data_IF_262999878613
#
_entry.id   IF_262999878613
#
_cell.length_a   1.000
_cell.length_b   1.000
_cell.length_c   1.000
_cell.angle_alpha   90.00
_cell.angle_beta   90.00
_cell.angle_gamma   90.00
#
_symmetry.space_group_name_H-M   'P 1'
#
loop_
_entity.id
_entity.type
_entity.pdbx_description
1 polymer ?
#
# COMPACT_ATOMS: atom_id res chain seq x y z
N UNK A 1 -12.39 -52.68 3.58
CA UNK A 1 -13.47 -51.59 3.70
C UNK A 1 -12.23 -50.99 4.60
N UNK A 2 -11.26 -50.05 3.71
CA UNK A 2 -10.09 -49.76 4.11
C UNK A 2 -10.53 -48.30 3.07
N UNK A 3 -9.88 -47.66 3.53
CA UNK A 3 -9.62 -46.02 3.02
C UNK A 3 -10.69 -45.23 2.18
N UNK A 4 -10.84 -44.28 3.09
CA UNK A 4 -11.16 -43.06 2.79
C UNK A 4 -10.68 -41.71 3.51
N UNK A 5 -9.65 -41.78 4.09
CA UNK A 5 -9.17 -40.79 4.87
C UNK A 5 -8.62 -39.68 3.95
N UNK A 6 -9.39 -39.06 3.37
CA UNK A 6 -8.87 -38.00 2.44
C UNK A 6 -8.37 -37.06 3.25
N UNK A 7 -7.31 -36.77 2.97
CA UNK A 7 -6.89 -35.91 3.76
C UNK A 7 -7.14 -34.56 3.64
N UNK A 8 -8.45 -33.57 3.98
CA UNK A 8 -8.61 -32.53 3.84
C UNK A 8 -6.81 -31.46 3.98
N UNK A 9 -6.77 -31.43 3.44
CA UNK A 9 -5.32 -30.34 3.05
C UNK A 9 -5.96 -29.39 3.54
N UNK A 10 -5.27 -28.64 4.75
CA UNK A 10 -5.95 -27.55 4.98
C UNK A 10 -5.34 -25.90 4.58
N UNK A 11 -6.04 -25.62 3.42
CA UNK A 11 -5.11 -24.47 2.93
C UNK A 11 -4.81 -23.95 3.83
N UNK A 12 -3.65 -23.34 4.54
CA UNK A 12 -3.42 -22.29 5.21
C UNK A 12 -4.23 -21.02 4.71
N UNK A 13 -4.74 -20.12 5.58
CA UNK A 13 -5.53 -19.81 5.37
C UNK A 13 -4.37 -18.39 5.26
N UNK A 14 -3.83 -17.65 4.21
CA UNK A 14 -2.82 -16.80 4.19
C UNK A 14 -3.49 -15.37 4.17
N UNK A 15 -2.99 -14.38 5.08
CA UNK A 15 -3.41 -13.07 5.02
C UNK A 15 -2.76 -12.20 4.62
N UNK A 16 -2.92 -11.18 4.04
CA UNK A 16 -2.09 -9.83 3.39
C UNK A 16 -2.20 -8.75 4.02
N UNK A 17 -0.72 -8.03 4.41
CA UNK A 17 -0.02 -7.35 5.05
C UNK A 17 0.34 -6.16 4.31
N UNK A 18 -0.05 -4.60 4.52
CA UNK A 18 0.24 -3.88 3.98
C UNK A 18 1.84 -3.71 4.44
N UNK A 19 3.00 -3.45 4.29
CA UNK A 19 4.32 -3.07 4.89
C UNK A 19 4.27 -1.39 4.37
N UNK A 20 4.26 -0.24 5.36
CA UNK A 20 4.63 0.99 4.34
C UNK A 20 6.00 1.15 4.99
N UNK A 21 6.87 2.07 4.85
CA UNK A 21 7.83 2.09 4.70
C UNK A 21 8.90 3.09 4.80
N UNK A 22 8.82 3.58 5.95
CA UNK A 22 9.29 5.28 5.76
C UNK A 22 10.87 5.16 6.65
N UNK A 23 11.10 6.81 6.45
CA UNK A 23 12.67 7.46 7.12
C UNK A 23 12.47 8.38 7.07
N UNK A 24 13.56 9.34 7.34
CA UNK A 24 14.16 10.09 7.50
C UNK A 24 14.68 10.37 6.04
N UNK A 25 14.10 11.62 5.01
CA UNK A 25 14.08 11.39 3.87
C UNK A 25 15.49 12.22 3.31
N UNK A 26 15.91 12.75 4.28
CA UNK A 26 17.31 13.67 4.19
C UNK A 26 18.30 12.78 4.83
N UNK A 27 18.52 11.66 4.76
CA UNK A 27 19.30 10.60 5.05
C UNK A 27 19.76 9.79 3.98
N UNK A 28 18.35 9.76 2.95
CA UNK A 28 18.49 8.71 1.50
C UNK A 28 19.45 9.55 0.15
N UNK A 29 20.14 8.16 0.15
CA UNK A 29 21.05 8.88 -1.19
C UNK A 29 20.32 9.03 -2.09
N UNK A 30 20.83 9.93 -2.88
CA UNK A 30 19.95 10.23 -4.50
C UNK A 30 20.61 9.33 -5.21
N UNK A 31 19.12 9.37 -6.25
CA UNK A 31 19.62 8.34 -7.21
C UNK A 31 20.66 8.40 -8.84
N UNK A 32 21.42 8.03 -8.97
CA UNK A 32 22.60 7.92 -9.46
C UNK A 32 23.80 7.83 -8.68
N UNK A 33 23.86 7.96 -7.19
CA UNK A 33 24.85 7.65 -6.49
C UNK A 33 25.15 6.37 -6.51
N UNK A 34 26.87 5.90 -5.75
CA UNK A 34 26.94 4.53 -5.61
C UNK A 34 26.64 3.95 -4.18
N UNK A 35 26.06 4.86 -3.61
CA UNK A 35 25.15 4.70 -2.13
C UNK A 35 23.67 4.59 -2.46
N UNK A 36 23.39 4.89 -3.42
CA UNK A 36 21.90 4.82 -3.88
C UNK A 36 21.71 3.02 -4.19
N UNK A 37 22.73 3.04 -5.28
CA UNK A 37 22.80 1.50 -5.82
C UNK A 37 22.78 0.77 -4.90
N UNK A 38 24.23 0.90 -3.93
CA UNK A 38 24.12 -0.02 -3.04
C UNK A 38 22.69 -0.14 -1.68
N UNK A 39 21.81 0.92 -1.69
CA UNK A 39 20.70 0.56 -1.35
C UNK A 39 19.78 -0.42 -1.93
N UNK A 40 19.66 0.07 -3.32
CA UNK A 40 18.60 -1.04 -4.29
C UNK A 40 19.70 -2.45 -4.54
N UNK A 41 20.27 -2.42 -4.20
CA UNK A 41 21.23 -4.33 -4.21
C UNK A 41 20.06 -4.50 -2.75
N UNK A 42 20.45 -4.27 -1.80
CA UNK A 42 19.79 -4.83 -0.63
C UNK A 42 18.19 -4.99 -0.50
N UNK A 43 17.60 -3.85 -1.19
CA UNK A 43 15.93 -4.11 -2.00
C UNK A 43 16.36 -5.78 -2.50
N UNK A 44 17.15 -5.69 -3.52
CA UNK A 44 16.78 -6.81 -4.59
C UNK A 44 17.05 -8.23 -3.96
N UNK A 45 18.25 -7.78 -2.77
CA UNK A 45 18.11 -9.28 -2.40
C UNK A 45 17.26 -9.55 -1.13
N UNK A 46 16.45 -8.65 -0.73
CA UNK A 46 15.03 -9.05 0.01
C UNK A 46 14.16 -9.66 -1.12
N UNK A 47 13.87 -8.84 -2.28
CA UNK A 47 13.46 -9.45 -3.20
C UNK A 47 13.62 -11.19 -3.73
N UNK A 48 14.70 -11.10 -3.68
CA UNK A 48 15.16 -12.76 -4.40
C UNK A 48 15.21 -13.83 -3.40
N UNK A 49 15.18 -13.53 -2.01
CA UNK A 49 14.95 -14.50 -0.89
C UNK A 49 13.25 -14.40 -0.52
N UNK A 50 12.88 -14.06 -0.50
CA UNK A 50 11.25 -13.57 -0.31
C UNK A 50 10.30 -13.51 -1.07
N UNK A 51 10.53 -13.51 -2.39
CA UNK A 51 9.49 -13.43 -4.04
C UNK A 51 8.55 -14.06 -3.96
N UNK A 52 8.42 -15.24 -3.00
CA UNK A 52 6.84 -15.84 -2.81
C UNK A 52 6.04 -15.34 -2.11
N UNK A 53 6.22 -14.25 -1.10
CA UNK A 53 5.54 -13.78 0.38
C UNK A 53 5.50 -12.33 -0.26
N UNK A 54 6.15 -11.68 -1.53
CA UNK A 54 5.80 -10.63 -2.17
C UNK A 54 5.06 -10.31 -3.27
N UNK A 55 3.38 -9.78 -2.86
CA UNK A 55 2.54 -9.54 -3.90
C UNK A 55 2.65 -8.17 -4.72
N UNK A 56 2.68 -7.44 -4.46
CA UNK A 56 3.98 -6.09 -4.82
C UNK A 56 4.14 -5.38 -3.90
N UNK A 57 5.31 -4.58 -4.33
CA UNK A 57 6.52 -3.29 -3.88
C UNK A 57 6.69 -2.22 -5.17
N UNK A 58 6.97 -1.13 -4.12
CA UNK A 58 6.99 0.02 -5.05
C UNK A 58 7.81 1.24 -4.07
N UNK A 59 9.19 1.57 -4.91
CA UNK A 59 9.60 2.83 -4.45
C UNK A 59 8.46 4.01 -4.42
N UNK A 60 8.62 5.22 -3.65
CA UNK A 60 8.07 6.04 -3.89
C UNK A 60 8.97 7.56 -4.29
N UNK A 61 8.96 8.26 -5.37
CA UNK A 61 9.67 9.72 -5.36
C UNK A 61 9.52 10.60 -4.03
N UNK A 62 10.44 11.22 -4.09
CA UNK A 62 10.46 12.23 -2.61
C UNK A 62 9.02 12.75 -2.14
N UNK A 63 9.32 12.88 -0.90
CA UNK A 63 7.77 13.51 -0.57
C UNK A 63 7.78 15.02 -1.08
N UNK A 64 8.11 15.73 -1.61
CA UNK A 64 8.22 16.93 -2.11
C UNK A 64 7.46 17.15 -3.44
N UNK A 65 7.19 16.00 -3.99
CA UNK A 65 6.47 15.40 -5.07
C UNK A 65 5.27 15.10 -5.22
N UNK A 66 4.75 15.01 -3.80
CA UNK A 66 3.55 14.31 -3.57
C UNK A 66 2.10 15.50 -4.12
N UNK A 67 1.32 14.98 -4.17
CA UNK A 67 0.01 16.16 -4.28
C UNK A 67 -0.95 15.36 -3.94
N UNK A 68 -1.75 16.25 -2.93
CA UNK A 68 -3.04 16.35 -1.92
C UNK A 68 -4.07 17.09 -2.24
N UNK A 69 -4.90 15.56 -2.70
CA UNK A 69 -6.53 16.46 -2.72
C UNK A 69 -7.34 15.92 -2.08
N UNK A 70 -7.69 17.20 -1.38
CA UNK A 70 -8.85 16.96 -0.14
C UNK A 70 -10.54 17.14 -0.63
N UNK A 71 -10.87 17.00 0.19
CA UNK A 71 -12.57 16.69 -0.43
C UNK A 71 -13.36 18.03 0.38
N UNK A 72 -13.91 19.25 0.22
CA UNK A 72 -14.12 20.07 0.99
C UNK A 72 -15.47 21.04 0.66
N UNK A 73 -16.66 20.70 1.32
CA UNK A 73 -17.98 21.02 0.75
C UNK A 73 -18.35 20.50 -0.66
N UNK A 74 -17.86 19.38 -0.88
CA UNK A 74 -17.91 18.41 -1.88
C UNK A 74 -17.31 19.11 -3.33
N UNK A 75 -16.28 19.85 -2.99
CA UNK A 75 -15.26 20.46 -4.12
C UNK A 75 -13.85 19.91 -3.75
N UNK A 76 -13.00 19.17 -4.73
CA UNK A 76 -11.72 18.89 -4.89
C UNK A 76 -10.88 20.43 -4.57
N UNK A 77 -10.16 20.03 -3.73
CA UNK A 77 -8.93 21.24 -2.89
C UNK A 77 -7.67 20.30 -3.28
N UNK A 78 -6.80 20.60 -4.06
CA UNK A 78 -5.71 20.07 -4.42
C UNK A 78 -4.47 21.01 -4.13
N UNK A 79 -3.47 20.31 -3.30
CA UNK A 79 -2.03 21.09 -2.92
C UNK A 79 -0.96 19.95 -3.41
N UNK A 80 0.05 21.17 -3.65
CA UNK A 80 1.14 20.34 -3.74
C UNK A 80 1.46 20.02 -2.44
N UNK A 81 2.28 18.95 -2.40
CA UNK A 81 3.05 18.24 -1.39
C UNK A 81 2.13 17.21 -0.53
N UNK A 82 2.77 16.36 0.73
CA UNK A 82 2.04 15.66 1.19
C UNK A 82 1.16 15.96 1.76
N UNK A 83 0.70 14.51 2.33
CA UNK A 83 -0.69 14.99 3.57
C UNK A 83 -0.28 15.69 4.80
N UNK A 84 0.65 15.14 5.60
CA UNK A 84 1.23 15.54 6.49
C UNK A 84 2.75 16.09 6.34
N UNK A 85 3.29 16.94 6.91
CA UNK A 85 4.58 17.62 6.88
C UNK A 85 5.17 17.04 7.79
N UNK A 86 5.86 15.70 7.75
CA UNK A 86 6.64 15.21 9.48
C UNK A 86 8.29 15.15 8.13
N UNK A 87 9.18 14.92 9.51
CA UNK A 87 10.89 15.07 9.21
C UNK A 87 10.57 13.35 8.45
N UNK A 88 9.97 12.58 8.84
CA UNK A 88 9.80 11.13 8.35
C UNK A 88 8.95 10.98 7.26
N UNK A 89 9.30 10.81 5.90
CA UNK A 89 8.74 10.33 4.52
C UNK A 89 8.45 8.84 4.39
N UNK A 90 7.32 8.66 3.83
CA UNK A 90 6.70 7.47 3.37
C UNK A 90 8.04 6.82 2.04
N UNK A 91 8.71 6.27 1.96
CA UNK A 91 9.79 6.21 0.72
C UNK A 91 9.19 5.02 -0.01
N UNK A 92 8.43 4.23 0.50
CA UNK A 92 7.61 2.98 -0.47
C UNK A 92 6.75 2.29 0.39
N UNK A 93 6.19 0.89 -0.51
CA UNK A 93 5.30 -0.08 0.19
C UNK A 93 5.79 -1.06 -0.12
N UNK A 94 5.24 -2.70 0.43
CA UNK A 94 5.23 -3.59 0.32
C UNK A 94 3.61 -4.08 0.67
N UNK A 95 3.33 -5.27 -0.25
CA UNK A 95 2.06 -6.15 -0.02
C UNK A 95 2.50 -7.75 -0.06
N UNK A 96 2.87 -8.18 1.69
CA UNK A 96 3.05 -8.96 2.13
C UNK A 96 1.81 -10.18 2.00
N UNK A 97 2.40 -11.41 1.99
CA UNK A 97 1.51 -12.57 2.12
C UNK A 97 1.95 -12.95 3.36
N UNK A 98 1.23 -13.64 4.21
CA UNK A 98 1.85 -14.55 5.36
C UNK A 98 0.51 -14.73 6.00
N UNK A 99 1.34 -16.19 6.48
CA UNK A 99 0.00 -16.97 7.81
C UNK A 99 -0.01 -16.19 8.51
N UNK A 100 0.58 -15.58 9.74
CA UNK A 100 0.44 -14.87 10.94
C UNK A 100 0.73 -13.65 10.70
N UNK A 101 0.75 -12.69 11.58
CA UNK A 101 1.22 -11.32 12.20
C UNK A 101 2.74 -11.49 12.10
N UNK A 102 2.93 -12.92 13.17
CA UNK A 102 4.75 -13.10 13.56
C UNK A 102 5.88 -13.05 12.39
N UNK A 103 4.90 -14.41 11.54
CA UNK A 103 5.36 -14.06 9.55
C UNK A 103 5.31 -12.85 9.21
N UNK A 104 4.40 -11.73 9.22
CA UNK A 104 4.46 -10.57 8.33
C UNK A 104 5.76 -9.94 9.16
N UNK A 105 5.87 -9.67 10.20
CA UNK A 105 7.17 -9.25 11.42
C UNK A 105 8.35 -9.66 10.78
N UNK A 106 8.32 -11.03 11.05
CA UNK A 106 9.64 -11.36 10.01
C UNK A 106 10.11 -11.11 8.91
N UNK A 107 9.32 -10.85 7.96
CA UNK A 107 9.23 -10.27 6.76
C UNK A 107 9.76 -8.73 6.93
N UNK A 108 8.82 -8.39 7.97
CA UNK A 108 9.14 -6.52 7.84
C UNK A 108 10.68 -6.73 8.16
N UNK A 109 11.34 -7.18 9.40
CA UNK A 109 12.56 -6.61 9.49
C UNK A 109 13.79 -7.16 9.20
N UNK A 110 13.38 -8.03 7.57
CA UNK A 110 14.09 -8.27 6.72
C UNK A 110 14.29 -7.00 5.45
N UNK A 111 13.05 -6.16 5.30
CA UNK A 111 13.36 -5.08 4.28
C UNK A 111 14.27 -3.79 4.97
N UNK A 112 15.15 -3.92 4.22
CA UNK A 112 16.33 -2.64 4.44
C UNK A 112 15.63 -0.87 5.63
N UNK A 113 14.05 -0.84 5.00
CA UNK A 113 14.06 0.19 5.48
C UNK A 113 13.38 0.38 7.47
N UNK A 114 13.68 -1.33 7.56
CA UNK A 114 13.82 -1.31 9.36
C UNK A 114 14.91 -1.08 9.64
N UNK A 115 15.65 -1.01 9.41
CA UNK A 115 17.10 -0.33 9.65
C UNK A 115 17.15 0.59 10.11
N UNK A 116 16.84 1.30 8.32
CA UNK A 116 17.24 2.38 8.25
C UNK A 116 16.47 3.59 8.75
N UNK A 117 14.65 3.39 8.89
CA UNK A 117 13.86 3.88 9.56
C UNK A 117 12.75 3.06 10.04
N UNK A 118 12.06 2.64 9.66
CA UNK A 118 11.14 1.83 10.12
C UNK A 118 9.97 1.30 9.18
N UNK A 119 9.18 0.01 9.62
CA UNK A 119 8.22 -0.42 8.35
C UNK A 119 7.43 -1.00 9.74
N UNK A 120 6.09 -0.21 9.05
CA UNK A 120 4.39 -0.59 9.75
C UNK A 120 3.90 -1.30 9.17
N UNK A 121 3.59 -2.55 9.47
CA UNK A 121 2.60 -3.71 9.37
C UNK A 121 0.92 -3.44 9.57
N UNK A 122 0.78 -3.75 8.63
CA UNK A 122 -0.70 -3.61 8.94
C UNK A 122 -1.75 -4.65 7.99
N UNK A 123 -2.21 -5.42 8.43
CA UNK A 123 -3.31 -6.43 8.27
C UNK A 123 -4.43 -5.63 6.93
N UNK A 124 -4.69 -6.32 6.15
CA UNK A 124 -5.81 -5.73 4.94
C UNK A 124 -7.06 -6.55 4.80
N UNK A 125 -8.01 -6.06 5.06
CA UNK A 125 -9.45 -6.64 4.71
C UNK A 125 -9.54 -7.51 3.17
N UNK A 126 -9.10 -6.46 2.18
CA UNK A 126 -9.16 -6.80 0.78
C UNK A 126 -7.66 -6.48 0.33
N UNK A 127 -7.27 -7.16 -0.94
CA UNK A 127 -6.61 -7.07 -1.88
C UNK A 127 -6.43 -7.28 -3.35
N UNK A 128 -7.18 -6.73 -4.30
CA UNK A 128 -6.48 -7.14 -5.88
C UNK A 128 -5.73 -6.16 -6.32
N UNK A 129 -5.66 -7.26 -7.56
CA UNK A 129 -4.05 -6.68 -8.64
C UNK A 129 -4.37 -7.00 -9.77
N UNK A 130 -5.25 -6.22 -10.98
CA UNK A 130 -5.31 -6.37 -12.51
C UNK A 130 -4.18 -6.59 -13.22
N UNK A 131 -3.01 -6.06 -12.79
CA UNK A 131 -2.03 -6.25 -13.43
C UNK A 131 -1.26 -7.81 -13.76
N UNK A 132 -1.43 -8.80 -12.25
CA UNK A 132 -1.72 -10.16 -12.46
C UNK A 132 -3.27 -10.88 -13.62
N UNK A 133 -3.63 -10.03 -13.69
CA UNK A 133 -5.19 -10.47 -14.58
C UNK A 133 -5.41 -10.49 -15.90
N UNK A 134 -3.94 -10.46 -16.33
CA UNK A 134 -3.85 -10.67 -18.07
C UNK A 134 -4.00 -12.53 -18.01
N UNK A 135 -4.18 -12.94 -16.96
CA UNK A 135 -4.59 -14.46 -16.67
C UNK A 135 -5.32 -15.17 -15.96
N UNK A 136 -6.64 -13.79 -16.07
CA UNK A 136 -7.66 -14.12 -14.77
C UNK A 136 -8.58 -15.66 -15.07
N UNK A 137 -8.25 -16.36 -14.05
CA UNK A 137 -9.11 -17.33 -13.22
C UNK A 137 -10.11 -16.25 -12.65
N UNK A 138 -11.40 -17.42 -12.79
CA UNK A 138 -12.68 -17.35 -12.25
C UNK A 138 -13.09 -16.23 -11.16
N UNK A 139 -13.60 -15.29 -11.75
CA UNK A 139 -14.46 -14.08 -10.39
C UNK A 139 -13.67 -12.77 -10.16
N UNK A 140 -12.48 -12.48 -10.74
CA UNK A 140 -12.31 -10.77 -10.66
C UNK A 140 -12.95 -10.12 -11.57
N UNK A 141 -13.72 -8.74 -11.53
CA UNK A 141 -14.47 -8.06 -13.12
C UNK A 141 -13.53 -7.81 -14.03
N UNK A 142 -13.92 -7.99 -15.13
CA UNK A 142 -13.20 -8.03 -16.13
C UNK A 142 -12.37 -6.21 -15.98
N UNK A 143 -10.75 -6.34 -16.25
CA UNK A 143 -10.05 -4.98 -16.57
C UNK A 143 -10.90 -3.85 -18.34
N UNK A 144 -11.71 -3.14 -18.07
CA UNK A 144 -12.04 -2.82 -19.35
C UNK A 144 -10.40 -2.34 -19.89
N UNK A 145 -10.35 -2.86 -20.70
CA UNK A 145 -9.04 -2.22 -21.45
C UNK A 145 -7.71 -2.60 -20.91
N UNK A 146 -6.55 -1.90 -22.24
CA UNK A 146 -5.36 -1.86 -21.27
C UNK A 146 -4.95 -0.59 -21.18
N UNK A 147 -3.67 -0.55 -19.52
CA UNK A 147 -4.07 0.90 -18.84
C UNK A 147 -3.71 1.49 -20.13
N UNK A 148 -3.53 3.01 -19.67
CA UNK A 148 -3.02 3.86 -20.37
C UNK A 148 -1.69 4.33 -20.38
N UNK A 149 -0.81 4.41 -21.46
CA UNK A 149 0.79 4.77 -21.24
C UNK A 149 0.99 6.27 -19.91
N UNK A 150 1.98 5.73 -19.32
CA UNK A 150 2.30 6.99 -18.63
C UNK A 150 3.07 6.84 -17.46
N UNK A 151 3.19 7.38 -16.37
CA UNK A 151 3.28 7.57 -15.20
C UNK A 151 2.75 6.99 -14.03
N UNK A 152 3.05 6.30 -12.92
CA UNK A 152 2.31 5.13 -12.44
C UNK A 152 2.75 6.24 -10.59
N UNK A 153 1.41 5.81 -9.83
CA UNK A 153 1.00 6.87 -8.53
C UNK A 153 0.92 5.35 -7.29
N UNK A 154 1.36 5.96 -6.71
CA UNK A 154 0.00 5.35 -5.29
C UNK A 154 -0.67 6.37 -4.81
N UNK A 155 -2.19 6.17 -4.68
CA UNK A 155 -2.89 6.94 -4.29
C UNK A 155 -3.39 6.22 -2.77
N UNK A 156 -2.95 7.14 -1.34
CA UNK A 156 -2.91 6.51 -0.21
C UNK A 156 -4.33 7.49 0.14
N UNK A 157 -5.26 6.70 0.64
CA UNK A 157 -6.97 7.12 1.32
C UNK A 157 -6.24 7.47 2.58
N UNK A 158 -6.97 8.48 2.81
CA UNK A 158 -6.60 9.19 4.38
C UNK A 158 -8.37 9.68 4.59
N UNK A 159 -8.57 9.41 5.99
CA UNK A 159 -9.76 10.17 7.03
C UNK A 159 -9.46 9.61 8.23
N UNK A 160 -10.57 9.84 8.91
CA UNK A 160 -10.64 10.08 10.13
C UNK A 160 -11.59 7.90 10.38
N UNK A 161 -10.99 7.82 11.12
CA UNK A 161 -11.70 6.15 11.87
C UNK A 161 -12.73 6.38 12.30
N UNK A 162 -13.81 5.74 11.92
CA UNK A 162 -15.07 5.98 12.12
C UNK A 162 -15.94 4.18 12.67
N UNK A 163 -16.68 4.27 12.81
CA UNK A 163 -17.34 2.76 13.27
C UNK A 163 -17.57 2.37 12.04
N UNK A 164 -17.62 3.10 11.05
CA UNK A 164 -17.82 2.50 9.77
C UNK A 164 -16.82 2.20 9.16
N UNK A 165 -15.87 2.23 9.79
CA UNK A 165 -14.44 1.07 9.10
C UNK A 165 -14.03 -0.03 9.77
N UNK A 166 -15.25 -0.47 10.41
CA UNK A 166 -14.93 -2.12 10.99
C UNK A 166 -15.44 -2.88 9.90
N UNK A 167 -15.02 -3.58 9.64
CA UNK A 167 -14.76 -4.88 8.33
C UNK A 167 -16.60 -5.56 9.10
N UNK A 168 -17.12 -6.28 8.14
CA UNK A 168 -18.65 -6.78 8.17
C UNK A 168 -19.72 -6.38 9.26
N UNK A 169 -19.27 -4.79 8.72
CA UNK A 169 -20.68 -3.88 9.22
C UNK A 169 -21.71 -3.52 7.63
N UNK A 170 -22.97 -2.87 8.06
CA UNK A 170 -23.77 -2.62 7.22
C UNK A 170 -22.98 -1.16 6.53
N UNK A 171 -22.20 -0.30 7.37
CA UNK A 171 -21.74 0.44 7.10
C UNK A 171 -20.34 0.50 6.25
N UNK A 172 -19.77 -0.29 6.77
CA UNK A 172 -18.64 -1.14 5.95
C UNK A 172 -19.26 -1.18 4.42
N UNK A 173 -19.92 -2.30 4.32
CA UNK A 173 -20.01 -2.83 3.09
C UNK A 173 -20.86 -1.33 2.01
N UNK A 174 -21.48 -0.30 2.86
CA UNK A 174 -21.99 0.75 1.97
C UNK A 174 -20.59 1.26 1.47
N UNK A 175 -19.86 1.61 2.15
CA UNK A 175 -18.02 2.45 1.61
C UNK A 175 -17.40 1.49 0.99
N UNK A 176 -17.46 0.17 1.02
CA UNK A 176 -16.98 -0.62 0.15
C UNK A 176 -17.84 -0.82 -1.57
N UNK A 177 -19.35 -0.63 -1.27
CA UNK A 177 -19.85 -0.38 -2.43
C UNK A 177 -19.30 1.08 -3.66
N UNK A 178 -19.44 1.88 -2.81
CA UNK A 178 -18.99 3.11 -3.21
C UNK A 178 -17.20 2.95 -4.14
N UNK A 179 -17.00 2.43 -3.10
CA UNK A 179 -15.28 2.12 -3.67
C UNK A 179 -15.38 1.24 -4.95
N UNK A 180 -16.38 0.52 -4.82
CA UNK A 180 -16.39 -0.67 -6.13
C UNK A 180 -17.25 0.10 -6.95
N UNK A 181 -17.97 1.44 -6.94
CA UNK A 181 -18.61 2.23 -8.33
C UNK A 181 -17.17 3.01 -8.88
N UNK A 182 -16.31 3.25 -8.38
CA UNK A 182 -15.44 4.27 -7.95
C UNK A 182 -14.69 3.70 -9.18
N UNK A 183 -14.32 2.18 -9.03
CA UNK A 183 -13.16 1.24 -9.56
C UNK A 183 -13.94 0.81 -10.67
N UNK A 184 -15.21 0.78 -11.02
CA UNK A 184 -16.09 0.38 -12.26
C UNK A 184 -15.63 1.41 -13.03
N UNK A 185 -16.52 2.99 -12.63
CA UNK A 185 -16.46 3.98 -13.65
C UNK A 185 -15.00 4.86 -13.79
N UNK A 186 -13.65 4.47 -12.98
CA UNK A 186 -12.20 4.60 -12.53
C UNK A 186 -11.78 3.86 -14.90
N UNK A 187 -11.83 2.94 -14.01
CA UNK A 187 -11.91 1.57 -15.09
C UNK A 187 -10.43 1.11 -15.33
N UNK A 188 -9.49 1.26 -16.50
CA UNK A 188 -8.26 0.65 -16.82
C UNK A 188 -6.82 1.54 -15.52
N UNK A 189 -7.39 2.74 -15.44
CA UNK A 189 -5.95 3.60 -15.10
C UNK A 189 -5.89 3.00 -13.26
N UNK A 190 -7.23 2.32 -13.00
CA UNK A 190 -6.78 1.66 -11.35
C UNK A 190 -6.17 0.07 -11.27
N UNK A 191 -5.32 0.25 -11.20
CA UNK A 191 -3.87 -1.42 -11.71
C UNK A 191 -4.55 -2.40 -10.02
N UNK A 192 -4.61 -1.66 -8.96
CA UNK A 192 -4.61 -2.24 -7.82
C UNK A 192 -4.80 -1.95 -6.79
N UNK A 193 -5.20 -2.09 -5.56
CA UNK A 193 -5.98 -1.39 -4.49
C UNK A 193 -6.25 -2.21 -3.54
N UNK A 194 -6.41 -1.84 -2.54
CA UNK A 194 -7.02 -2.26 -1.48
C UNK A 194 -7.27 -1.37 -0.23
N UNK A 195 -8.48 -2.18 1.10
CA UNK A 195 -8.61 -1.87 2.49
C UNK A 195 -7.89 -2.43 3.45
N UNK A 196 -7.68 -1.61 4.27
CA UNK A 196 -6.70 -1.91 5.26
C UNK A 196 -7.86 -1.91 6.85
N UNK A 197 -7.26 -2.80 8.03
CA UNK A 197 -8.15 -2.98 9.02
C UNK A 197 -7.98 -1.53 9.74
N UNK A 198 -8.17 -1.47 10.76
CA UNK A 198 -8.03 -0.55 11.92
C UNK A 198 -6.75 0.40 11.97
N UNK A 199 -6.42 1.59 12.23
CA UNK A 199 -5.05 1.40 12.61
C UNK A 199 -4.35 1.39 13.49
N UNK A 200 -5.42 0.81 14.79
CA UNK A 200 -5.14 0.22 15.83
C UNK A 200 -4.22 -1.32 15.98
N UNK A 201 -4.39 -2.05 14.88
CA UNK A 201 -3.43 -3.35 13.95
C UNK A 201 -2.72 -3.04 13.24
N UNK A 202 -1.95 -1.48 13.43
CA UNK A 202 -0.73 -2.05 12.96
C UNK A 202 0.51 -1.81 13.87
N UNK A 203 1.13 -2.85 13.60
CA UNK A 203 2.68 -3.15 14.26
C UNK A 203 4.01 -2.71 13.56
N UNK A 204 4.56 -1.74 14.07
CA UNK A 204 5.63 -0.94 13.83
C UNK A 204 6.94 -1.69 14.13
N UNK A 205 7.69 -2.09 12.84
CA UNK A 205 9.16 -3.22 13.25
C UNK A 205 10.20 -1.87 12.71
N UNK A 206 11.30 -1.95 13.85
CA UNK A 206 12.56 -1.04 13.79
C UNK A 206 13.55 -1.93 13.94
N UNK A 207 14.61 -2.50 13.20
CA UNK A 207 16.08 -2.92 13.55
C UNK A 207 17.17 -1.92 13.90
N UNK A 208 17.46 -1.93 15.23
CA UNK A 208 18.21 -0.92 16.13
C UNK A 208 19.59 -2.10 16.29
N UNK A 209 20.71 -1.75 16.44
CA UNK A 209 22.04 -2.14 16.89
C UNK A 209 21.90 -4.04 16.82
N UNK A 210 21.39 -4.14 15.41
CA UNK A 210 21.13 -5.70 15.47
C UNK A 210 20.00 -6.28 16.53
N UNK A 211 19.51 -5.49 16.99
CA UNK A 211 17.67 -5.86 17.85
C UNK A 211 16.67 -5.71 17.38
N UNK A 212 15.58 -6.41 17.11
CA UNK A 212 14.12 -6.10 16.46
C UNK A 212 13.19 -5.65 17.46
N UNK A 213 13.04 -4.41 17.27
CA UNK A 213 12.09 -3.66 17.91
C UNK A 213 10.61 -3.21 17.37
N UNK A 214 9.98 -4.26 18.27
CA UNK A 214 8.24 -3.81 17.75
C UNK A 214 7.39 -3.44 18.51
N UNK A 215 6.30 -2.64 18.11
CA UNK A 215 5.69 -1.47 18.93
C UNK A 215 4.64 -1.49 18.51
N UNK A 216 3.30 -1.46 18.88
CA UNK A 216 2.07 -1.75 18.45
C UNK A 216 1.23 -0.23 18.44
N UNK A 217 0.81 -0.43 17.46
CA UNK A 217 0.48 1.05 16.40
C UNK A 217 1.09 1.62 15.26
N UNK A 218 0.44 2.23 14.84
CA UNK A 218 1.51 2.80 14.07
C UNK A 218 2.67 4.05 14.46
N UNK A 219 3.75 3.98 13.45
CA UNK A 219 5.01 4.79 13.54
C UNK A 219 4.36 6.30 14.56
N UNK A 220 3.39 7.13 13.96
CA UNK A 220 3.15 8.47 14.06
C UNK A 220 1.93 8.40 14.43
N UNK A 221 1.37 8.97 15.34
CA UNK A 221 -0.27 8.89 16.22
C UNK A 221 -1.11 9.94 15.37
N UNK A 222 -1.76 9.92 14.39
CA UNK A 222 -2.49 11.08 13.89
C UNK A 222 -4.01 10.85 13.84
N UNK A 223 -5.01 11.65 14.17
CA UNK A 223 -6.42 11.33 13.89
C UNK A 223 -6.77 11.18 12.66
N UNK A 224 -6.50 11.80 11.42
CA UNK A 224 -6.32 11.01 10.03
C UNK A 224 -4.99 10.28 9.96
N UNK A 225 -5.55 8.78 9.12
CA UNK A 225 -5.24 7.24 9.33
C UNK A 225 -5.41 6.98 7.85
N UNK A 226 -4.38 6.67 7.52
CA UNK A 226 -4.97 5.44 5.86
C UNK A 226 -5.68 4.27 5.73
N UNK A 227 -6.91 4.52 5.31
CA UNK A 227 -7.61 3.69 5.32
C UNK A 227 -7.65 2.74 4.26
N UNK A 228 -7.04 2.80 3.47
CA UNK A 228 -6.53 2.02 2.14
C UNK A 228 -5.82 2.53 1.22
N UNK A 229 -5.79 2.12 -0.10
CA UNK A 229 -4.50 2.40 -1.47
C UNK A 229 -5.32 2.37 -2.52
N UNK A 230 -4.94 2.92 -3.64
CA UNK A 230 -5.03 2.31 -5.05
C UNK A 230 -3.40 2.50 -5.65
N UNK A 231 -2.96 1.52 -6.22
CA UNK A 231 -2.21 1.90 -7.83
C UNK A 231 -3.09 2.66 -8.96
N UNK A 232 -2.64 3.18 -9.31
CA UNK A 232 -2.94 4.34 -9.93
C UNK A 232 -2.16 4.54 -11.47
N UNK A 233 -2.15 4.08 -13.01
CA UNK A 233 -1.69 4.55 -13.81
C UNK A 233 -2.47 5.43 -15.42
N UNK A 234 -1.60 6.78 -15.08
CA UNK A 234 -2.03 7.86 -16.10
C UNK A 234 -1.28 8.35 -17.19
N UNK A 235 -2.15 9.11 -17.97
CA UNK A 235 -1.36 9.80 -19.23
C UNK A 235 -0.45 10.99 -18.55
N UNK A 236 -0.83 11.47 -17.39
CA UNK A 236 -0.29 12.49 -17.11
C UNK A 236 -0.65 12.86 -15.07
N UNK A 237 0.22 13.38 -14.64
CA UNK A 237 0.20 13.60 -13.20
C UNK A 237 -1.61 14.72 -13.02
N UNK A 238 -2.09 15.34 -14.26
CA UNK A 238 -2.99 15.71 -14.07
C UNK A 238 -3.77 15.14 -14.25
N UNK A 239 -4.01 14.17 -15.01
CA UNK A 239 -4.96 12.69 -15.74
C UNK A 239 -5.64 12.04 -13.82
N UNK A 240 -3.76 11.79 -13.17
CA UNK A 240 -4.13 10.86 -12.11
C UNK A 240 -4.57 11.61 -10.94
N UNK A 241 -4.49 13.28 -10.15
CA UNK A 241 -5.40 14.26 -9.85
C UNK A 241 -6.73 14.04 -10.20
N UNK A 242 -6.92 14.29 -11.45
CA UNK A 242 -8.15 14.00 -11.65
C UNK A 242 -9.13 12.84 -11.59
N UNK A 243 -8.43 11.68 -11.37
CA UNK A 243 -8.77 10.14 -11.34
C UNK A 243 -9.11 10.52 -9.26
N UNK A 244 -8.29 11.12 -8.74
CA UNK A 244 -7.94 10.72 -7.51
C UNK A 244 -9.05 11.75 -6.61
N UNK A 245 -9.54 12.73 -7.04
CA UNK A 245 -10.46 13.54 -7.15
C UNK A 245 -11.66 12.86 -7.28
N UNK A 246 -11.59 11.43 -7.23
CA UNK A 246 -12.98 10.92 -7.44
C UNK A 246 -13.42 9.94 -6.52
N UNK A 247 -11.64 9.53 -6.07
CA UNK A 247 -11.51 8.55 -5.02
C UNK A 247 -12.63 8.83 -3.58
N UNK A 248 -13.48 8.00 -3.43
CA UNK A 248 -14.54 8.27 -1.87
C UNK A 248 -13.79 7.89 -0.55
N UNK A 249 -13.24 9.95 -0.77
CA UNK A 249 -12.59 9.75 0.84
C UNK A 249 -12.41 10.82 0.94
N UNK A 250 -12.21 11.45 2.30
CA UNK A 250 -11.91 12.39 2.98
C UNK A 250 -10.66 13.61 2.02
N UNK A 251 -9.74 12.37 2.39
CA UNK A 251 -8.17 13.14 1.62
C UNK A 251 -7.27 12.05 1.00
N UNK A 252 -6.67 12.08 -0.07
CA UNK A 252 -6.27 11.27 -1.11
C UNK A 252 -4.77 11.96 -1.11
N UNK A 253 -3.69 11.49 -0.78
CA UNK A 253 -2.38 11.83 -1.24
C UNK A 253 -1.89 10.58 -2.08
N UNK A 254 -1.54 11.57 -3.32
CA UNK A 254 -1.14 11.14 -4.79
C UNK A 254 0.67 10.99 -4.47
N UNK A 255 1.43 9.77 -4.82
CA UNK A 255 2.73 10.01 -4.48
C UNK A 255 3.01 8.99 -5.99
N UNK A 256 3.87 9.93 -6.87
CA UNK A 256 4.42 9.44 -7.57
C UNK A 256 5.48 7.87 -7.70
N UNK A 257 5.39 6.73 -8.41
CA UNK A 257 6.00 6.11 -7.89
C UNK A 257 7.35 6.06 -8.83
N UNK A 258 8.75 5.25 -8.65
CA UNK A 258 10.35 5.39 -8.66
C UNK A 258 10.14 4.32 -10.15
N UNK A 259 10.64 5.31 -11.54
CA UNK A 259 10.95 4.19 -11.99
C UNK A 259 12.85 3.66 -12.02
N UNK A 260 12.66 2.63 -11.34
CA UNK A 260 14.05 1.42 -10.88
C UNK A 260 14.17 1.04 -12.25
N UNK A 261 15.02 1.52 -13.01
CA UNK A 261 15.76 0.93 -14.91
C UNK A 261 16.50 -0.26 -14.29
#
# INVERSE_FOLDING_TARGET
MDDERRSLDEEAITMRYLALLGGDESLQPGPGTPEFDAVLERYWQFHEKNDEAILAGEALQPSITATTVRHRDGQPLVTSGPFAETVEALGGFYVLEAETLDDAIELARQIPAASDGWVAVRPMVEWFDRSAAVEAGDGDPPVPGPPPEGPRFLALIYGRETDGDVPDTPEWDAGAAEHGRFIEAAGSPVRAGGALHLAATTTTVQVRDGEVLVTDGPYAESAEVTGGLYLLQAGSPEDAVAIAARIPAEAVELRPIMELG
#
